data_IF_309041270342
#
_entry.id   IF_309041270342
#
_cell.length_a   1.000
_cell.length_b   1.000
_cell.length_c   1.000
_cell.angle_alpha   90.00
_cell.angle_beta   90.00
_cell.angle_gamma   90.00
#
_symmetry.space_group_name_H-M   'P 1'
#
loop_
_entity.id
_entity.type
_entity.pdbx_description
1 polymer ?
#
# COMPACT_ATOMS: atom_id res chain seq x y z
N UNK A 1 21.56 38.45 -20.26
CA UNK A 1 21.93 36.98 -20.68
C UNK A 1 21.28 36.44 -19.91
N UNK A 2 19.88 36.05 -19.81
CA UNK A 2 18.96 35.09 -18.87
C UNK A 2 19.11 33.86 -19.39
N UNK A 3 19.70 33.41 -18.25
CA UNK A 3 20.57 31.87 -17.59
C UNK A 3 19.23 31.02 -17.83
N UNK A 4 18.90 30.30 -19.05
CA UNK A 4 17.89 29.47 -18.99
C UNK A 4 18.47 28.00 -18.14
N UNK A 5 18.66 27.99 -17.31
CA UNK A 5 18.91 26.40 -16.30
C UNK A 5 17.86 25.29 -16.75
N UNK A 6 18.65 24.49 -17.26
CA UNK A 6 18.41 23.32 -17.95
C UNK A 6 17.64 22.43 -17.04
N UNK A 7 16.30 22.48 -16.45
CA UNK A 7 15.66 21.74 -16.04
C UNK A 7 15.45 20.05 -15.92
N UNK A 8 16.49 19.21 -16.90
CA UNK A 8 15.78 18.28 -16.83
C UNK A 8 16.80 17.13 -15.45
N UNK A 9 15.27 16.26 -14.95
CA UNK A 9 16.15 15.08 -14.32
C UNK A 9 17.35 14.82 -14.46
N UNK A 10 17.66 14.47 -15.60
CA UNK A 10 18.73 13.28 -16.64
C UNK A 10 20.08 14.42 -16.86
N UNK A 11 20.17 15.80 -16.60
CA UNK A 11 21.22 16.65 -16.85
C UNK A 11 21.48 16.91 -15.03
N UNK A 12 21.00 16.47 -14.05
CA UNK A 12 21.36 16.77 -12.44
C UNK A 12 21.14 15.18 -12.17
N UNK A 13 21.16 14.20 -12.47
CA UNK A 13 20.43 12.77 -11.76
C UNK A 13 21.12 11.47 -12.71
N UNK A 14 21.46 10.26 -12.49
CA UNK A 14 21.49 9.02 -12.62
C UNK A 14 20.59 8.21 -11.99
N UNK A 15 19.59 7.54 -13.11
CA UNK A 15 18.65 6.39 -12.39
C UNK A 15 19.59 5.43 -12.22
N UNK A 16 18.98 4.79 -11.69
CA UNK A 16 19.78 2.88 -10.97
C UNK A 16 18.45 2.00 -10.51
N UNK A 17 18.45 1.13 -10.02
CA UNK A 17 17.65 0.06 -9.64
C UNK A 17 16.42 0.79 -9.08
N UNK A 18 15.11 -0.33 -9.45
CA UNK A 18 13.90 -0.19 -8.64
C UNK A 18 13.61 -0.60 -7.58
N UNK A 19 13.64 0.39 -5.79
CA UNK A 19 13.27 0.22 -4.88
C UNK A 19 11.98 -0.56 -4.47
N UNK A 20 11.09 0.47 -5.43
CA UNK A 20 9.65 -0.16 -4.97
C UNK A 20 8.70 0.59 -6.25
N UNK A 21 7.60 0.02 -6.24
CA UNK A 21 6.72 0.25 -6.94
C UNK A 21 5.12 0.62 -6.18
N UNK A 22 4.31 2.06 -7.41
CA UNK A 22 3.58 2.56 -6.59
C UNK A 22 2.28 1.87 -7.66
N UNK A 23 0.82 2.95 -7.59
CA UNK A 23 0.52 2.38 -8.55
C UNK A 23 0.78 3.59 -9.71
N UNK A 24 0.87 4.70 -9.69
CA UNK A 24 0.80 5.67 -10.78
C UNK A 24 2.72 6.27 -10.43
N UNK A 25 3.36 5.27 -10.17
CA UNK A 25 4.78 5.44 -9.59
C UNK A 25 5.62 4.59 -9.29
N UNK A 26 6.70 5.06 -9.59
CA UNK A 26 8.14 4.03 -9.12
C UNK A 26 9.30 4.72 -8.71
N UNK A 27 9.72 3.94 -7.65
CA UNK A 27 10.59 4.47 -6.97
C UNK A 27 11.95 3.66 -6.69
N UNK A 28 13.27 4.69 -7.55
CA UNK A 28 14.34 4.14 -8.03
C UNK A 28 15.67 5.08 -7.68
N UNK A 29 16.43 4.23 -7.01
CA UNK A 29 17.83 4.76 -6.23
C UNK A 29 18.69 5.49 -7.33
N UNK A 30 18.77 6.74 -7.37
CA UNK A 30 19.37 7.60 -8.35
C UNK A 30 20.94 8.32 -7.63
N UNK A 31 21.78 8.82 -8.53
CA UNK A 31 22.56 9.72 -8.17
C UNK A 31 22.70 10.98 -8.31
N UNK A 32 23.16 12.36 -7.54
CA UNK A 32 23.76 13.84 -8.31
C UNK A 32 24.56 13.66 -8.86
N UNK A 33 24.70 14.07 -10.10
CA UNK A 33 25.82 13.60 -11.00
C UNK A 33 26.96 14.52 -10.24
N UNK A 34 26.89 15.80 -9.56
CA UNK A 34 27.47 17.12 -9.73
C UNK A 34 28.45 16.54 -8.15
N UNK A 35 27.86 15.76 -7.13
CA UNK A 35 28.28 15.26 -5.93
C UNK A 35 28.44 13.88 -5.58
N UNK A 36 28.10 13.21 -6.33
CA UNK A 36 28.14 11.62 -6.30
C UNK A 36 27.58 10.97 -5.15
N UNK A 37 26.02 12.45 -4.50
CA UNK A 37 25.58 11.64 -3.50
C UNK A 37 24.57 10.99 -3.82
N UNK A 38 23.84 10.04 -3.16
CA UNK A 38 22.70 9.12 -3.63
C UNK A 38 21.69 9.52 -2.79
N UNK A 39 20.19 9.47 -3.75
CA UNK A 39 18.67 9.44 -3.39
C UNK A 39 17.66 8.70 -4.02
N UNK A 40 16.42 8.76 -3.50
CA UNK A 40 15.64 8.15 -3.88
C UNK A 40 14.49 8.46 -4.72
N UNK A 41 14.51 8.86 -6.47
CA UNK A 41 13.77 9.20 -7.00
C UNK A 41 12.57 8.57 -6.68
N UNK A 42 11.20 9.12 -6.64
CA UNK A 42 9.85 8.45 -6.45
C UNK A 42 9.65 9.08 -8.10
N UNK A 43 9.68 8.69 -9.30
CA UNK A 43 9.10 9.14 -10.67
C UNK A 43 7.85 8.55 -10.92
N UNK A 44 6.85 9.39 -11.30
CA UNK A 44 4.87 9.57 -11.13
C UNK A 44 5.19 9.83 -13.03
N UNK A 45 4.32 9.00 -13.00
CA UNK A 45 3.79 9.34 -14.61
C UNK A 45 2.55 10.10 -14.76
N UNK A 46 2.97 11.53 -14.93
CA UNK A 46 1.50 12.50 -14.71
C UNK A 46 0.81 12.47 -15.85
N UNK A 47 0.92 12.05 -17.20
CA UNK A 47 0.18 11.32 -18.33
C UNK A 47 -1.17 10.47 -18.30
N UNK A 48 -0.79 9.68 -16.94
CA UNK A 48 -2.01 8.61 -16.28
C UNK A 48 -2.69 9.16 -14.77
N UNK A 49 -2.78 10.47 -14.41
CA UNK A 49 -3.08 11.21 -13.40
C UNK A 49 -4.26 11.86 -14.22
N UNK A 50 -5.64 11.84 -12.79
CA UNK A 50 -6.63 12.70 -12.93
C UNK A 50 -6.00 14.17 -12.72
N UNK A 51 -6.79 15.08 -13.08
CA UNK A 51 -6.99 16.56 -12.02
C UNK A 51 -7.06 16.41 -10.79
N UNK A 52 -7.56 15.57 -10.32
CA UNK A 52 -7.19 15.34 -8.75
C UNK A 52 -6.38 15.05 -7.80
N UNK A 53 -5.62 13.43 -8.85
CA UNK A 53 -4.51 13.05 -8.49
C UNK A 53 -2.74 13.98 -8.78
N UNK A 54 -3.07 14.94 -9.85
CA UNK A 54 -2.17 16.34 -10.05
C UNK A 54 -1.86 16.93 -8.70
N UNK A 55 -3.27 17.57 -8.06
CA UNK A 55 -3.37 18.29 -6.89
C UNK A 55 -2.88 17.20 -5.73
N UNK A 56 -3.49 16.29 -5.88
CA UNK A 56 -2.92 15.60 -4.45
C UNK A 56 -1.04 15.31 -4.49
N UNK A 57 -0.59 15.00 -5.41
CA UNK A 57 0.76 14.97 -6.05
C UNK A 57 1.76 16.60 -5.83
N UNK A 58 0.68 17.78 -5.89
CA UNK A 58 1.36 19.42 -5.70
C UNK A 58 1.65 19.52 -4.27
N UNK A 59 0.35 19.15 -3.96
CA UNK A 59 0.01 19.07 -2.39
C UNK A 59 1.14 18.10 -1.47
N UNK A 60 1.36 16.71 -1.98
CA UNK A 60 2.52 15.93 -1.24
C UNK A 60 3.52 16.81 -1.43
N UNK A 61 4.07 17.17 -2.80
CA UNK A 61 5.73 17.94 -2.63
C UNK A 61 5.77 19.07 -2.31
N UNK A 62 4.49 19.42 -1.77
CA UNK A 62 4.43 21.06 -0.86
C UNK A 62 4.95 20.55 0.71
N UNK A 63 4.05 19.73 0.97
CA UNK A 63 4.65 19.38 2.61
C UNK A 63 5.63 18.57 2.92
N UNK A 64 6.10 17.64 1.65
CA UNK A 64 7.61 17.04 2.25
C UNK A 64 8.86 18.33 1.73
N UNK A 65 8.42 19.23 1.27
CA UNK A 65 9.17 20.31 1.17
C UNK A 65 9.75 21.39 2.66
N UNK A 66 8.18 21.46 3.48
CA UNK A 66 8.06 21.74 4.95
C UNK A 66 8.52 21.09 5.60
N UNK A 67 8.58 19.65 5.84
CA UNK A 67 8.59 18.85 6.57
C UNK A 67 10.49 18.40 6.55
N UNK A 68 11.22 18.77 7.97
CA UNK A 68 12.55 18.79 8.30
C UNK A 68 12.97 18.15 9.34
N UNK A 69 12.91 16.75 9.31
CA UNK A 69 12.90 16.27 10.71
C UNK A 69 13.76 15.08 10.64
N UNK A 70 14.51 14.43 11.59
CA UNK A 70 15.50 13.37 11.51
C UNK A 70 15.15 11.90 11.13
N UNK A 71 14.21 12.25 11.76
CA UNK A 71 12.88 10.92 11.70
C UNK A 71 11.78 10.60 10.67
N UNK A 72 12.38 11.80 9.35
CA UNK A 72 11.17 11.80 8.27
C UNK A 72 12.19 11.62 7.15
N UNK A 73 11.85 10.97 5.90
CA UNK A 73 12.17 11.07 4.76
C UNK A 73 12.12 12.58 4.40
N UNK A 74 13.49 13.32 3.87
CA UNK A 74 13.18 14.38 3.56
C UNK A 74 13.00 14.45 1.86
N UNK A 75 12.17 15.72 1.24
CA UNK A 75 12.42 16.22 0.26
C UNK A 75 13.77 17.09 -0.47
N UNK A 76 14.60 16.39 -1.02
CA UNK A 76 15.18 17.16 -1.39
C UNK A 76 15.40 18.07 -3.08
N UNK A 77 14.31 17.76 -3.91
CA UNK A 77 14.09 18.35 -5.12
C UNK A 77 12.59 17.81 -5.69
N UNK A 78 12.13 18.81 -6.48
CA UNK A 78 10.99 17.85 -7.29
C UNK A 78 10.71 18.94 -8.57
N UNK A 79 11.32 17.76 -9.56
CA UNK A 79 11.41 18.40 -10.72
C UNK A 79 10.28 18.20 -11.77
N UNK A 80 9.77 18.56 -12.33
CA UNK A 80 8.28 18.68 -13.72
C UNK A 80 9.23 18.33 -14.49
N UNK A 81 8.70 17.01 -15.53
CA UNK A 81 9.08 16.75 -17.05
C UNK A 81 7.61 16.30 -17.41
N UNK A 82 7.93 16.95 -19.07
CA UNK A 82 6.73 16.14 -20.07
C UNK A 82 6.42 14.90 -19.66
N UNK A 83 4.96 14.78 -19.52
CA UNK A 83 4.65 13.38 -18.56
C UNK A 83 5.35 12.93 -17.73
N UNK A 84 5.91 13.35 -17.15
CA UNK A 84 7.21 13.04 -15.90
C UNK A 84 6.92 14.19 -14.77
N UNK A 85 6.84 13.47 -13.30
CA UNK A 85 7.11 14.29 -12.30
C UNK A 85 8.00 13.39 -11.28
N UNK A 86 9.28 14.20 -10.81
CA UNK A 86 9.99 13.49 -10.34
C UNK A 86 10.59 13.97 -8.43
N UNK A 87 9.85 13.39 -7.66
CA UNK A 87 10.33 13.71 -5.96
C UNK A 87 11.49 13.08 -5.90
N UNK A 88 12.82 13.66 -5.38
CA UNK A 88 13.86 13.28 -5.29
C UNK A 88 13.95 13.27 -3.38
N UNK A 89 14.30 12.24 -2.67
CA UNK A 89 14.17 12.22 -1.34
C UNK A 89 15.55 11.58 -0.55
N UNK A 90 15.66 11.34 0.65
CA UNK A 90 16.42 11.10 1.35
C UNK A 90 16.87 9.13 0.68
N UNK A 91 17.21 8.82 0.16
CA UNK A 91 17.79 7.46 0.78
C UNK A 91 17.92 6.68 1.31
N UNK A 92 16.70 5.41 1.89
CA UNK A 92 16.75 5.13 3.01
C UNK A 92 17.23 3.18 2.62
N UNK A 93 18.14 3.28 3.38
CA UNK A 93 18.75 1.08 3.31
C UNK A 93 18.52 0.29 3.94
N UNK A 94 17.42 0.63 5.23
CA UNK A 94 17.73 -0.19 6.17
C UNK A 94 16.25 -0.89 5.88
N UNK A 95 15.63 -1.10 5.05
CA UNK A 95 14.01 -2.10 4.80
C UNK A 95 12.99 -1.20 5.50
N UNK A 96 12.29 -1.99 5.76
CA UNK A 96 11.02 -2.10 6.75
C UNK A 96 11.25 -2.18 8.28
N UNK A 97 10.57 -1.12 9.04
CA UNK A 97 11.18 -1.21 10.61
C UNK A 97 10.89 -2.67 11.03
N UNK A 98 9.78 -3.40 10.48
CA UNK A 98 9.21 -4.78 11.21
C UNK A 98 9.63 -5.87 10.22
N UNK A 99 10.42 -5.84 9.62
CA UNK A 99 11.24 -6.67 8.86
C UNK A 99 12.72 -6.73 9.63
N UNK A 100 13.02 -5.84 10.14
CA UNK A 100 14.17 -6.02 10.69
C UNK A 100 14.02 -5.89 12.39
N UNK A 101 12.68 -5.94 13.06
CA UNK A 101 12.30 -6.38 14.02
C UNK A 101 12.97 -7.98 14.20
N UNK A 102 12.07 -8.68 13.02
CA UNK A 102 11.93 -9.77 13.02
C UNK A 102 13.44 -10.83 12.61
N UNK A 103 14.05 -10.17 12.39
CA UNK A 103 15.66 -10.17 12.25
C UNK A 103 16.62 -10.09 13.36
N UNK A 104 15.99 -9.45 14.39
CA UNK A 104 16.83 -8.97 15.85
C UNK A 104 16.92 -10.74 16.76
N UNK A 105 18.19 -10.86 17.08
CA UNK A 105 18.54 -12.30 17.92
C UNK A 105 17.67 -11.85 19.63
N UNK A 106 17.87 -10.18 19.65
CA UNK A 106 16.70 -9.94 20.72
C UNK A 106 15.49 -8.41 20.59
N UNK A 107 14.78 -8.58 20.47
CA UNK A 107 13.75 -7.44 21.31
C UNK A 107 12.65 -7.61 22.96
N UNK A 108 12.85 -6.37 23.06
CA UNK A 108 11.94 -5.70 24.78
C UNK A 108 10.94 -4.58 24.28
N UNK A 109 10.39 -4.51 25.36
CA UNK A 109 9.66 -3.49 25.45
C UNK A 109 10.13 -2.37 25.32
N UNK A 110 11.30 -2.16 25.75
CA UNK A 110 12.43 -1.09 25.71
C UNK A 110 13.12 -0.74 23.73
N UNK A 111 12.85 -1.85 23.70
CA UNK A 111 13.17 -1.75 21.83
C UNK A 111 12.06 -0.70 20.91
N UNK A 112 10.53 -1.61 21.55
CA UNK A 112 9.50 -0.53 21.06
C UNK A 112 9.65 -0.07 21.75
N UNK A 113 9.46 0.61 22.66
CA UNK A 113 9.68 1.76 23.46
C UNK A 113 10.49 3.24 22.40
N UNK A 114 11.51 2.40 21.83
CA UNK A 114 12.38 3.30 20.89
C UNK A 114 11.91 3.63 19.68
N UNK A 115 11.54 2.89 19.39
CA UNK A 115 10.93 3.03 18.28
C UNK A 115 9.47 4.01 17.98
N UNK A 116 8.10 3.60 18.64
CA UNK A 116 7.38 4.35 18.78
C UNK A 116 7.36 5.81 19.50
N UNK A 117 8.94 5.91 20.49
CA UNK A 117 9.50 7.67 20.49
C UNK A 117 9.61 8.11 19.36
N UNK A 118 10.39 7.89 18.22
CA UNK A 118 10.85 8.38 17.00
C UNK A 118 9.78 8.50 16.15
N UNK A 119 9.01 7.08 16.35
CA UNK A 119 7.34 7.27 15.36
C UNK A 119 6.60 8.68 16.02
N UNK A 120 6.51 8.57 17.37
CA UNK A 120 5.89 10.08 17.84
C UNK A 120 6.65 11.21 17.80
N UNK A 121 7.62 10.87 17.73
CA UNK A 121 8.69 12.74 17.26
C UNK A 121 7.90 12.87 15.78
N UNK A 122 8.23 11.94 14.73
CA UNK A 122 8.20 12.50 13.74
C UNK A 122 6.26 13.09 13.32
N UNK A 123 5.73 12.33 13.99
CA UNK A 123 4.51 12.91 14.21
C UNK A 123 4.01 14.29 14.82
N UNK A 124 4.69 14.20 16.13
CA UNK A 124 4.95 15.57 16.59
C UNK A 124 5.07 16.84 15.80
N UNK A 125 6.23 16.46 15.26
CA UNK A 125 6.69 17.28 14.20
C UNK A 125 5.90 17.53 12.63
N UNK A 126 5.20 16.96 12.44
CA UNK A 126 4.29 16.93 11.31
C UNK A 126 2.89 17.88 12.13
N UNK A 127 2.70 17.48 12.86
CA UNK A 127 0.99 18.25 13.93
C UNK A 127 1.65 20.01 14.34
N UNK A 128 2.98 19.35 14.20
CA UNK A 128 3.53 21.32 15.19
C UNK A 128 3.66 21.99 13.37
N UNK A 129 3.81 21.93 12.28
CA UNK A 129 3.60 21.90 11.28
C UNK A 129 2.20 21.93 10.54
N UNK A 130 1.12 21.45 10.97
CA UNK A 130 -0.41 21.62 10.79
C UNK A 130 -0.14 20.74 9.76
N UNK A 131 0.08 19.13 9.61
CA UNK A 131 0.28 18.23 8.67
C UNK A 131 -0.37 17.10 9.40
N UNK A 132 -1.54 16.55 8.75
CA UNK A 132 -1.97 14.81 9.46
C UNK A 132 -1.53 14.03 8.22
N UNK A 133 -0.84 13.01 8.60
CA UNK A 133 -0.96 12.11 7.76
C UNK A 133 -1.58 10.65 7.33
N UNK A 134 -2.34 11.01 8.14
CA UNK A 134 -3.65 9.78 7.68
C UNK A 134 -3.54 8.10 6.99
N UNK A 135 -1.90 8.04 7.12
CA UNK A 135 -1.86 6.54 6.54
C UNK A 135 -0.53 5.93 7.37
N UNK A 136 -0.65 6.42 8.18
CA UNK A 136 0.43 5.54 9.27
C UNK A 136 -0.44 4.06 9.69
N UNK A 137 1.33 3.11 9.30
CA UNK A 137 1.20 1.35 8.63
C UNK A 137 2.08 1.40 8.86
N UNK A 138 2.67 0.42 9.13
CA UNK A 138 4.44 -0.98 9.04
C UNK A 138 4.73 -0.69 7.51
N UNK A 139 4.36 -0.12 6.39
CA UNK A 139 4.72 -0.13 5.14
C UNK A 139 5.47 1.56 5.33
N UNK A 140 5.24 2.42 5.99
CA UNK A 140 5.51 3.91 6.17
C UNK A 140 6.80 3.95 6.75
N UNK A 141 6.82 3.19 7.57
CA UNK A 141 8.00 3.21 8.64
C UNK A 141 9.25 2.30 8.32
N UNK A 142 10.06 3.18 7.63
CA UNK A 142 11.34 2.80 7.46
C UNK A 142 12.72 2.77 8.24
N UNK A 143 13.63 2.41 8.03
CA UNK A 143 15.04 2.14 8.70
C UNK A 143 16.11 2.79 7.79
N UNK A 144 16.82 4.08 8.57
CA UNK A 144 17.89 4.61 7.12
C UNK A 144 18.68 3.91 7.18
N UNK A 145 19.23 2.62 7.85
CA UNK A 145 20.42 1.82 6.92
C UNK A 145 20.18 0.91 8.06
N UNK A 146 20.81 -0.26 7.53
CA UNK A 146 20.97 -1.64 8.16
C UNK A 146 21.93 -1.68 9.41
N UNK A 147 22.50 -0.52 9.62
CA UNK A 147 23.32 -0.42 11.01
C UNK A 147 22.62 -0.42 12.59
N UNK A 148 23.39 -0.83 13.32
CA UNK A 148 22.18 -1.39 14.74
C UNK A 148 22.01 -0.08 15.04
N UNK A 149 21.09 0.50 15.74
CA UNK A 149 20.61 1.62 16.00
C UNK A 149 20.07 2.74 14.93
N UNK A 150 20.45 2.24 13.59
CA UNK A 150 19.71 3.11 12.35
C UNK A 150 18.41 3.62 12.74
N UNK A 151 18.05 4.67 12.12
CA UNK A 151 16.89 5.83 12.89
C UNK A 151 15.48 5.33 12.25
N UNK A 152 14.47 5.36 13.21
CA UNK A 152 13.25 4.90 12.15
C UNK A 152 12.66 6.20 11.12
N UNK A 153 12.79 6.06 10.02
CA UNK A 153 12.07 7.49 9.33
C UNK A 153 10.45 6.99 8.68
N UNK A 154 10.21 8.03 9.36
CA UNK A 154 8.64 8.00 8.45
C UNK A 154 8.64 8.63 6.78
N UNK A 155 7.62 7.76 6.42
CA UNK A 155 8.13 7.77 4.54
C UNK A 155 6.06 8.08 4.15
N UNK A 156 6.08 7.95 3.13
CA UNK A 156 4.89 8.22 1.86
C UNK A 156 4.02 9.09 2.98
N UNK A 157 3.56 11.15 2.34
CA UNK A 157 2.26 11.74 2.01
C UNK A 157 1.57 11.98 2.10
N UNK A 158 1.43 10.85 0.75
CA UNK A 158 0.37 10.82 -0.53
C UNK A 158 -0.95 10.84 -0.06
N UNK A 159 -1.62 10.96 1.31
CA UNK A 159 -2.55 11.00 1.82
C UNK A 159 -2.58 12.14 2.66
N UNK A 160 -1.58 12.66 3.04
CA UNK A 160 -1.52 14.13 4.12
C UNK A 160 -1.96 14.72 3.62
N UNK A 161 -2.49 15.97 4.58
CA UNK A 161 -3.35 16.59 4.61
C UNK A 161 -2.64 18.04 5.62
N UNK A 162 -2.98 19.39 4.97
CA UNK A 162 -2.57 20.64 5.87
C UNK A 162 -3.97 21.21 7.12
N UNK A 163 -3.84 21.07 7.74
CA UNK A 163 -4.91 21.60 8.85
C UNK A 163 -4.46 23.05 9.13
N UNK A 164 -5.52 23.84 9.75
CA UNK A 164 -5.71 25.16 10.24
C UNK A 164 -5.46 25.13 11.72
N UNK A 165 -4.09 25.39 12.82
CA UNK A 165 -4.21 25.08 13.97
C UNK A 165 -4.75 23.47 14.37
N UNK A 166 -5.64 23.60 15.46
CA UNK A 166 -6.64 22.56 15.62
C UNK A 166 -8.12 22.12 15.22
N UNK A 167 -8.21 23.34 14.23
CA UNK A 167 -9.64 22.98 13.45
C UNK A 167 -9.87 21.68 12.88
N UNK A 168 -10.77 21.12 13.24
CA UNK A 168 -11.39 19.90 12.77
C UNK A 168 -12.37 20.18 11.37
N UNK A 169 -12.46 19.17 10.69
CA UNK A 169 -12.65 19.01 9.26
C UNK A 169 -13.28 18.12 8.53
N UNK A 170 -14.33 17.35 7.77
CA UNK A 170 -14.31 16.33 6.85
C UNK A 170 -12.95 16.52 5.77
N UNK A 171 -12.30 15.94 5.78
CA UNK A 171 -11.12 15.62 4.64
C UNK A 171 -10.84 14.03 4.01
N UNK A 172 -12.67 13.98 3.47
CA UNK A 172 -12.54 12.32 3.26
C UNK A 172 -12.67 11.14 3.58
N UNK A 173 -12.73 10.40 3.08
CA UNK A 173 -12.67 8.80 4.05
C UNK A 173 -10.89 8.67 2.89
N UNK A 174 -9.81 7.92 3.83
CA UNK A 174 -8.78 8.21 3.48
C UNK A 174 -7.79 6.91 4.46
N UNK A 175 -7.12 6.42 4.21
CA UNK A 175 -6.41 5.22 4.98
C UNK A 175 -6.78 3.86 4.80
N UNK A 176 -5.76 2.98 5.35
CA UNK A 176 -5.34 1.63 5.21
C UNK A 176 -6.66 1.22 6.39
N UNK A 177 -7.44 0.06 5.80
CA UNK A 177 -8.73 -0.47 6.78
C UNK A 177 -8.29 -0.46 8.36
N UNK A 178 -7.51 -1.24 8.73
CA UNK A 178 -6.99 -1.81 10.26
C UNK A 178 -6.21 -0.50 11.05
N UNK A 179 -5.95 0.73 10.05
CA UNK A 179 -5.39 1.72 11.10
C UNK A 179 -6.48 2.70 11.02
N UNK A 180 -7.58 2.73 10.34
CA UNK A 180 -8.37 4.10 10.77
C UNK A 180 -8.82 4.27 11.67
N UNK A 181 -9.28 5.48 12.30
CA UNK A 181 -9.46 6.19 13.06
C UNK A 181 -11.29 5.76 13.37
N UNK A 182 -11.88 5.53 14.23
CA UNK A 182 -13.70 5.75 14.82
C UNK A 182 -14.16 6.97 14.51
N UNK A 183 -13.28 8.11 14.50
CA UNK A 183 -14.27 9.15 13.79
C UNK A 183 -14.61 9.62 11.80
N UNK A 184 -13.47 8.66 11.59
CA UNK A 184 -12.72 8.35 10.10
C UNK A 184 -14.02 7.67 9.52
N UNK A 185 -14.37 6.51 9.87
CA UNK A 185 -15.45 5.54 10.35
C UNK A 185 -16.72 5.81 10.12
N UNK A 186 -16.90 6.61 10.97
CA UNK A 186 -18.49 7.47 11.59
C UNK A 186 -18.78 8.68 10.57
N UNK A 187 -17.75 9.16 9.59
CA UNK A 187 -17.69 10.12 8.95
C UNK A 187 -17.84 11.54 9.32
N UNK A 188 -17.09 11.80 11.01
CA UNK A 188 -16.89 12.98 11.58
C UNK A 188 -16.20 13.75 11.31
N UNK A 189 -15.95 15.14 11.23
CA UNK A 189 -14.86 15.75 11.22
C UNK A 189 -13.99 15.45 12.10
N UNK A 190 -12.19 15.78 11.22
CA UNK A 190 -11.53 15.31 11.78
C UNK A 190 -10.22 16.22 11.87
N UNK A 191 -9.02 15.45 12.90
CA UNK A 191 -7.52 16.08 12.60
C UNK A 191 -6.44 15.03 12.88
N UNK A 192 -5.30 16.22 13.66
CA UNK A 192 -4.39 15.46 14.37
C UNK A 192 -4.59 14.14 14.76
N UNK A 193 -5.76 14.05 15.93
CA UNK A 193 -6.07 12.57 16.62
C UNK A 193 -5.76 11.34 15.65
N UNK A 194 -5.80 11.53 14.52
CA UNK A 194 -5.96 10.44 13.48
C UNK A 194 -4.87 9.61 13.49
N UNK A 195 -3.92 10.13 13.60
CA UNK A 195 -3.05 9.34 13.66
C UNK A 195 -2.14 9.03 14.72
N UNK A 196 -2.37 9.42 15.79
CA UNK A 196 -2.35 9.22 17.19
C UNK A 196 -3.19 7.79 17.46
N UNK A 197 -4.46 7.56 16.55
CA UNK A 197 -5.38 6.36 16.91
C UNK A 197 -4.42 5.25 16.12
N UNK A 198 -3.64 6.21 15.21
CA UNK A 198 -2.89 4.70 14.03
C UNK A 198 -1.44 4.11 14.63
N UNK A 199 -1.16 5.03 15.89
CA UNK A 199 0.20 5.08 16.80
C UNK A 199 -0.13 3.97 17.29
N UNK A 200 -1.18 3.73 18.08
CA UNK A 200 -1.95 2.92 19.06
C UNK A 200 -1.95 1.74 18.66
N UNK A 201 -2.43 1.46 16.93
CA UNK A 201 -2.41 0.22 16.39
C UNK A 201 -1.21 -0.39 16.04
N UNK A 202 -0.09 0.45 15.60
CA UNK A 202 1.02 0.43 15.80
C UNK A 202 2.06 0.02 16.61
N UNK A 203 1.55 0.52 17.83
CA UNK A 203 2.35 0.03 19.71
C UNK A 203 1.68 -1.20 20.34
N UNK A 204 0.45 -1.11 19.55
CA UNK A 204 -0.27 -2.85 19.54
C UNK A 204 0.71 -4.15 19.03
N UNK A 205 0.89 -3.89 17.80
CA UNK A 205 1.58 -4.93 16.96
C UNK A 205 3.02 -4.93 17.07
N UNK A 206 3.70 -3.79 17.63
CA UNK A 206 5.18 -3.64 18.10
C UNK A 206 4.83 -4.76 19.07
N UNK A 207 4.28 -4.73 20.27
CA UNK A 207 4.61 -5.20 21.42
C UNK A 207 3.55 -7.05 21.82
N UNK A 208 3.24 -7.00 20.41
CA UNK A 208 2.50 -8.46 20.86
C UNK A 208 2.47 -9.04 19.16
N UNK A 209 3.15 -8.03 17.86
CA UNK A 209 2.82 -8.99 16.62
C UNK A 209 1.89 -8.99 15.99
N UNK A 210 0.70 -8.66 16.47
CA UNK A 210 -0.51 -8.89 15.56
C UNK A 210 -1.53 -8.05 15.87
N UNK A 211 -2.30 -7.27 14.78
CA UNK A 211 -3.26 -6.16 15.34
C UNK A 211 -4.06 -6.55 16.42
N UNK A 212 -4.62 -5.51 16.78
CA UNK A 212 -5.54 -5.17 18.15
C UNK A 212 -7.16 -5.40 17.39
N UNK A 213 -7.51 -4.54 16.21
CA UNK A 213 -8.90 -4.94 15.26
C UNK A 213 -8.35 -5.96 14.07
N UNK A 214 -8.95 -6.87 13.72
CA UNK A 214 -9.08 -7.74 12.99
C UNK A 214 -10.46 -8.47 12.49
N UNK A 215 -11.00 -8.56 11.21
CA UNK A 215 -11.75 -9.26 10.59
C UNK A 215 -11.63 -9.70 9.19
N UNK A 216 -12.29 -10.76 8.36
CA UNK A 216 -11.92 -11.10 7.10
C UNK A 216 -13.30 -10.36 6.38
N UNK A 217 -14.08 -9.87 7.17
CA UNK A 217 -15.45 -8.65 6.60
C UNK A 217 -14.79 -7.45 7.11
N UNK A 218 -14.33 -7.00 6.15
CA UNK A 218 -13.82 -5.25 6.13
C UNK A 218 -15.08 -4.77 7.05
N UNK A 219 -16.46 -4.73 6.94
CA UNK A 219 -17.79 -4.09 7.72
C UNK A 219 -17.45 -4.79 9.38
N UNK A 220 -17.27 -5.91 9.41
CA UNK A 220 -17.08 -6.17 11.01
C UNK A 220 -16.19 -5.56 11.99
N UNK A 221 -14.45 -5.88 10.46
CA UNK A 221 -13.34 -4.95 11.31
C UNK A 221 -13.85 -3.15 11.67
N UNK A 222 -14.74 -2.64 10.21
CA UNK A 222 -15.19 -1.52 11.08
C UNK A 222 -16.04 -1.13 12.39
N UNK A 223 -16.71 -2.22 12.61
CA UNK A 223 -17.88 -2.19 14.04
C UNK A 223 -16.62 -2.53 14.87
N UNK A 224 -15.49 -3.26 14.78
CA UNK A 224 -14.85 -3.56 16.32
C UNK A 224 -13.69 -2.30 16.46
N UNK A 225 -13.51 -1.04 15.36
CA UNK A 225 -12.69 -0.30 15.49
C UNK A 225 -13.85 0.92 15.93
N UNK A 226 -15.19 0.92 15.50
CA UNK A 226 -15.91 2.45 15.82
C UNK A 226 -16.12 1.95 17.65
N UNK A 227 -16.16 0.64 17.90
CA UNK A 227 -16.54 0.42 19.26
C UNK A 227 -15.57 0.17 19.90
N UNK A 228 -13.95 0.45 19.59
CA UNK A 228 -12.98 0.43 20.39
C UNK A 228 -12.93 -1.00 20.74
N UNK A 229 -13.13 -1.96 20.29
CA UNK A 229 -13.37 -3.48 21.05
C UNK A 229 -12.10 -4.38 20.54
N UNK A 230 -11.05 -3.85 21.15
CA UNK A 230 -9.81 -4.53 21.71
C UNK A 230 -9.77 -5.21 22.83
N UNK A 231 -8.79 -5.96 23.11
CA UNK A 231 -8.20 -6.64 24.51
C UNK A 231 -7.07 -6.73 24.32
N UNK A 232 -6.25 -7.44 25.70
CA UNK A 232 -5.25 -7.47 25.98
C UNK A 232 -4.76 -9.15 26.26
N UNK A 233 -5.29 -10.14 25.34
CA UNK A 233 -5.30 -11.43 26.15
C UNK A 233 -4.39 -12.35 26.32
N UNK A 234 -4.74 -13.42 27.44
CA UNK A 234 -3.07 -14.09 27.58
C UNK A 234 -2.98 -15.02 27.32
N UNK A 235 -1.83 -16.07 26.93
CA UNK A 235 -0.87 -15.36 27.89
C UNK A 235 0.39 -14.29 27.23
N UNK A 236 0.28 -13.89 26.29
CA UNK A 236 1.30 -12.85 25.66
C UNK A 236 1.63 -11.23 26.13
N UNK A 237 0.35 -10.69 26.66
CA UNK A 237 -0.21 -9.59 27.05
C UNK A 237 0.26 -9.94 28.77
N UNK A 238 0.22 -11.51 29.46
CA UNK A 238 0.42 -10.98 31.02
C UNK A 238 2.12 -10.67 31.46
N UNK A 239 2.98 -10.51 30.34
CA UNK A 239 3.94 -9.87 30.54
C UNK A 239 4.27 -8.75 30.06
N UNK A 240 3.49 -8.40 29.72
CA UNK A 240 3.28 -6.82 28.91
C UNK A 240 3.02 -6.07 30.56
N UNK A 241 3.53 -4.40 30.20
CA UNK A 241 3.79 -3.58 31.78
C UNK A 241 2.52 -3.00 31.73
N UNK A 242 2.10 -2.49 32.65
CA UNK A 242 0.92 -2.03 32.88
C UNK A 242 1.07 -0.46 31.92
N UNK A 243 1.99 0.05 32.35
CA UNK A 243 2.71 1.48 31.57
C UNK A 243 2.41 1.28 30.04
N UNK A 244 2.80 0.04 29.35
CA UNK A 244 2.67 -0.10 27.93
C UNK A 244 1.36 -0.28 27.41
N UNK A 245 0.31 -0.68 28.19
CA UNK A 245 -0.98 -1.19 28.22
C UNK A 245 -2.01 -0.09 28.45
N UNK A 246 -1.65 0.92 29.17
CA UNK A 246 -2.21 2.39 29.48
C UNK A 246 -1.61 3.27 28.15
N UNK A 247 -0.82 3.50 27.68
CA UNK A 247 -0.24 4.12 26.74
C UNK A 247 -1.10 3.47 25.01
N UNK A 248 -1.62 2.37 25.11
CA UNK A 248 -2.10 2.11 24.56
C UNK A 248 -3.35 2.01 24.53
N UNK A 249 -4.14 2.22 25.20
CA UNK A 249 -5.11 2.80 25.91
C UNK A 249 -5.71 4.30 25.69
N UNK A 250 -4.91 5.61 26.15
CA UNK A 250 -4.67 6.39 25.72
C UNK A 250 -4.39 7.09 24.34
N UNK A 251 -3.70 6.21 23.83
CA UNK A 251 -3.93 6.40 21.95
C UNK A 251 -5.24 5.55 21.12
N UNK A 252 -5.63 4.22 21.98
CA UNK A 252 -6.98 3.70 21.50
C UNK A 252 -8.04 4.13 22.04
N UNK A 253 -8.12 5.55 22.23
CA UNK A 253 -9.47 6.53 22.92
C UNK A 253 -10.27 6.40 21.94
N UNK A 254 -11.44 6.30 21.63
CA UNK A 254 -12.72 6.45 21.27
C UNK A 254 -12.64 7.87 20.32
N UNK A 255 -13.35 8.69 21.68
CA UNK A 255 -13.46 9.86 21.82
C UNK A 255 -12.06 11.21 21.38
N UNK A 256 -11.86 11.39 19.83
CA UNK A 256 -10.94 11.98 19.17
C UNK A 256 -10.29 13.18 20.55
N UNK A 257 -10.81 13.80 20.78
CA UNK A 257 -10.80 14.70 22.25
C UNK A 257 -10.22 14.61 23.31
N UNK A 258 -10.67 13.13 23.71
CA UNK A 258 -10.40 12.64 24.80
C UNK A 258 -8.58 11.75 24.77
N UNK A 259 -8.42 11.84 23.58
CA UNK A 259 -6.89 11.12 22.79
C UNK A 259 -5.98 11.43 23.67
N UNK A 260 -4.72 10.46 23.59
CA UNK A 260 -3.68 11.20 23.82
C UNK A 260 -2.90 12.18 22.78
N UNK A 261 -2.37 13.38 22.85
CA UNK A 261 -1.75 14.02 21.67
C UNK A 261 -0.33 13.38 21.61
N UNK A 262 0.42 13.49 20.58
CA UNK A 262 1.71 13.29 20.42
C UNK A 262 3.17 14.03 21.45
N UNK A 263 2.41 14.90 21.75
CA UNK A 263 3.40 15.49 22.55
C UNK A 263 3.36 15.34 24.36
N UNK A 264 1.99 14.70 24.21
CA UNK A 264 1.20 14.20 25.63
C UNK A 264 2.53 12.62 25.62
N UNK A 265 1.89 11.96 24.76
CA UNK A 265 2.97 10.40 24.60
C UNK A 265 4.19 10.47 24.45
N UNK A 266 4.81 11.59 24.46
CA UNK A 266 6.45 11.69 24.93
C UNK A 266 6.60 11.74 25.61
N UNK A 267 6.01 12.16 26.78
CA UNK A 267 6.10 12.52 27.97
C UNK A 267 5.76 10.97 28.99
N UNK A 268 4.81 10.00 28.48
CA UNK A 268 4.74 9.20 29.01
C UNK A 268 5.72 8.22 29.60
N UNK A 269 5.43 8.14 31.31
CA UNK A 269 6.31 7.16 31.61
C UNK A 269 7.44 6.16 30.80
N UNK A 270 6.42 5.41 30.24
CA UNK A 270 6.87 4.23 29.14
C UNK A 270 7.66 4.51 28.17
N UNK A 271 7.81 5.71 27.69
CA UNK A 271 8.64 6.28 27.20
C UNK A 271 10.09 7.14 27.68
N UNK A 272 9.05 7.69 28.41
CA UNK A 272 10.53 8.78 28.60
C UNK A 272 11.48 8.23 29.80
N UNK A 273 10.61 7.47 30.96
CA UNK A 273 11.56 6.56 32.52
C UNK A 273 11.62 5.26 31.54
N UNK A 274 11.95 4.95 30.21
CA UNK A 274 12.09 3.44 29.62
C UNK A 274 12.85 2.37 30.10
N UNK A 275 14.36 3.26 30.72
CA UNK A 275 15.16 2.44 31.57
C UNK A 275 14.90 2.14 32.78
N UNK A 276 13.61 2.53 33.41
CA UNK A 276 13.02 1.55 34.75
C UNK A 276 11.89 0.95 34.67
N UNK A 277 10.99 1.42 33.43
CA UNK A 277 9.19 1.59 33.35
C UNK A 277 9.37 0.17 32.22
N UNK A 278 10.09 0.14 31.37
CA UNK A 278 9.63 -0.55 30.31
C UNK A 278 10.29 -1.96 30.47
N UNK A 279 10.09 -3.12 29.95
CA UNK A 279 10.26 -4.65 30.35
C UNK A 279 11.37 -4.77 29.46
N UNK A 280 12.79 -5.38 29.89
CA UNK A 280 13.89 -5.85 29.29
C UNK A 280 13.67 -6.96 28.85
N UNK A 281 12.71 -7.91 29.12
CA UNK A 281 12.70 -9.44 28.50
C UNK A 281 12.18 -9.79 27.45
N UNK A 282 13.40 -10.66 26.46
CA UNK A 282 13.07 -10.69 25.03
C UNK A 282 12.31 -11.91 25.53
N UNK A 283 10.91 -11.40 24.17
CA UNK A 283 9.96 -11.64 23.17
C UNK A 283 9.94 -12.72 22.32
N UNK A 284 10.41 -13.48 22.48
CA UNK A 284 10.24 -14.47 21.16
C UNK A 284 9.18 -14.84 20.67
N UNK A 285 8.02 -14.79 21.54
CA UNK A 285 6.51 -15.69 20.54
C UNK A 285 6.36 -14.08 19.91
N UNK A 286 6.39 -12.22 20.12
CA UNK A 286 5.99 -11.37 19.77
C UNK A 286 6.60 -11.50 17.82
N UNK A 287 8.14 -12.30 18.24
CA UNK A 287 8.73 -11.91 17.28
C UNK A 287 8.45 -12.78 16.17
N UNK A 288 7.95 -14.07 16.43
CA UNK A 288 7.46 -14.91 15.58
C UNK A 288 6.13 -14.84 14.93
N UNK A 289 4.88 -13.85 16.08
CA UNK A 289 3.85 -13.59 15.70
C UNK A 289 4.30 -12.38 14.48
N UNK A 290 5.37 -11.39 14.37
CA UNK A 290 5.40 -10.65 13.56
C UNK A 290 5.49 -11.04 12.25
N UNK A 291 6.63 -11.95 12.28
CA UNK A 291 7.07 -12.99 11.20
C UNK A 291 5.74 -13.56 10.03
N UNK A 292 4.72 -13.95 11.51
CA UNK A 292 3.41 -14.52 10.40
C UNK A 292 2.58 -13.09 10.04
N UNK A 293 2.71 -12.09 10.57
CA UNK A 293 2.09 -10.95 10.40
C UNK A 293 2.70 -10.54 9.19
N UNK A 294 3.91 -10.40 8.98
CA UNK A 294 4.71 -9.49 7.90
C UNK A 294 4.04 -10.27 6.31
N UNK A 295 4.60 -11.82 6.63
CA UNK A 295 3.72 -12.43 5.58
C UNK A 295 2.84 -12.26 5.13
N UNK A 296 1.58 -12.42 5.72
CA UNK A 296 -0.16 -12.11 5.62
C UNK A 296 0.01 -10.79 5.20
N UNK A 297 0.59 -9.82 5.30
CA UNK A 297 0.81 -8.57 4.76
C UNK A 297 0.85 -8.39 3.41
N UNK A 298 2.44 -8.99 3.07
CA UNK A 298 3.50 -8.71 1.68
C UNK A 298 2.49 -8.99 0.78
N UNK A 299 1.44 -10.76 1.44
CA UNK A 299 0.65 -11.65 0.29
C UNK A 299 -0.33 -10.61 0.10
N UNK A 300 -1.02 -9.97 0.82
CA UNK A 300 -1.87 -8.75 0.48
C UNK A 300 -1.81 -7.58 -0.26
N UNK A 301 -0.89 -7.22 -0.25
CA UNK A 301 -0.35 -5.71 -0.69
C UNK A 301 0.37 -5.90 -2.40
N UNK A 302 0.44 -6.99 -2.80
CA UNK A 302 0.51 -7.49 -4.29
C UNK A 302 -0.61 -7.69 -5.20
N UNK A 303 -2.45 -7.46 -4.05
CA UNK A 303 -3.31 -8.03 -5.04
C UNK A 303 -4.26 -6.30 -4.53
N UNK A 304 -4.12 -5.61 -5.54
CA UNK A 304 -5.43 -4.47 -5.91
C UNK A 304 -6.02 -4.38 -6.43
N UNK A 305 -6.75 -5.87 -7.05
CA UNK A 305 -8.08 -5.91 -8.09
C UNK A 305 -9.08 -5.78 -6.59
N UNK A 306 -9.78 -5.07 -7.01
CA UNK A 306 -11.24 -4.90 -6.25
C UNK A 306 -11.97 -5.88 -6.83
N UNK A 307 -12.35 -7.47 -5.57
CA UNK A 307 -13.00 -8.46 -6.10
C UNK A 307 -14.44 -8.17 -5.46
N UNK A 308 -15.54 -8.07 -5.80
CA UNK A 308 -16.94 -8.51 -5.31
C UNK A 308 -17.07 -9.50 -4.96
N UNK A 309 -17.05 -10.21 -4.23
CA UNK A 309 -17.74 -11.20 -3.86
C UNK A 309 -19.77 -11.30 -3.78
N UNK A 310 -20.66 -12.35 -3.90
CA UNK A 310 -21.77 -11.92 -3.67
C UNK A 310 -21.96 -12.68 -2.22
N UNK A 311 -22.94 -12.06 -1.07
CA UNK A 311 -22.86 -12.10 0.53
C UNK A 311 -23.51 -13.76 1.05
N UNK A 312 -23.77 -14.78 0.23
CA UNK A 312 -24.08 -16.21 0.40
C UNK A 312 -23.36 -16.97 0.49
N UNK A 313 -22.20 -17.29 -0.27
CA UNK A 313 -20.99 -18.58 0.28
C UNK A 313 -20.15 -18.51 1.22
N UNK A 314 -19.90 -19.62 1.44
CA UNK A 314 -19.31 -19.84 2.91
C UNK A 314 -17.41 -19.67 2.70
N UNK A 315 -16.87 -19.43 3.32
CA UNK A 315 -15.10 -18.82 3.33
C UNK A 315 -14.96 -19.35 2.24
N UNK A 316 -14.06 -19.30 1.17
CA UNK A 316 -13.42 -19.71 -0.05
C UNK A 316 -11.99 -20.22 0.81
N UNK A 317 -12.07 -21.52 0.30
CA UNK A 317 -10.69 -22.55 0.21
C UNK A 317 -9.71 -21.86 0.01
N UNK A 318 -8.60 -22.44 1.20
CA UNK A 318 -6.89 -21.62 0.46
C UNK A 318 -7.19 -22.15 -0.69
N UNK A 319 -7.20 -22.92 -1.24
CA UNK A 319 -6.94 -23.33 -3.28
C UNK A 319 -7.81 -22.28 -3.60
N UNK A 320 -9.08 -21.83 -3.47
CA UNK A 320 -10.12 -21.26 -4.20
C UNK A 320 -9.36 -19.61 -4.58
N UNK A 321 -8.94 -19.15 -2.86
CA UNK A 321 -8.17 -18.19 -2.85
C UNK A 321 -6.97 -17.81 -4.07
N UNK A 322 -6.36 -19.07 -4.19
CA UNK A 322 -4.78 -19.25 -5.04
C UNK A 322 -5.15 -19.36 -6.46
N UNK A 323 -6.17 -19.09 -6.66
CA UNK A 323 -7.14 -19.32 -8.01
C UNK A 323 -7.48 -17.71 -8.09
N UNK A 324 -8.38 -16.83 -7.29
CA UNK A 324 -8.35 -15.87 -7.43
C UNK A 324 -7.24 -14.77 -7.83
N UNK A 325 -6.40 -15.00 -6.86
CA UNK A 325 -4.93 -14.15 -6.92
C UNK A 325 -4.27 -14.26 -8.25
N UNK A 326 -4.45 -15.20 -8.72
CA UNK A 326 -3.44 -15.56 -10.02
C UNK A 326 -3.87 -14.88 -11.18
N UNK A 327 -5.45 -14.95 -10.93
CA UNK A 327 -6.04 -14.21 -12.15
C UNK A 327 -6.00 -12.78 -11.74
N UNK A 328 -6.03 -12.42 -10.57
CA UNK A 328 -5.82 -10.53 -10.24
C UNK A 328 -4.50 -9.94 -11.06
N UNK A 329 -3.71 -11.00 -10.75
CA UNK A 329 -2.46 -10.84 -11.15
C UNK A 329 -2.21 -10.92 -12.82
N UNK A 330 -3.11 -11.47 -13.64
CA UNK A 330 -2.88 -11.43 -14.97
C UNK A 330 -3.75 -10.46 -15.11
N UNK A 331 -4.59 -9.78 -14.58
CA UNK A 331 -5.68 -8.61 -15.13
C UNK A 331 -4.64 -7.88 -14.94
N UNK A 332 -4.12 -7.66 -14.06
CA UNK A 332 -2.61 -6.69 -13.54
C UNK A 332 -1.78 -6.02 -14.69
N UNK A 333 -1.34 -7.43 -15.02
CA UNK A 333 -1.04 -7.41 -16.13
C UNK A 333 -0.99 -6.93 -17.38
N UNK A 334 -2.15 -7.47 -17.76
CA UNK A 334 -2.94 -6.79 -19.02
C UNK A 334 -3.23 -5.30 -18.91
N UNK A 335 -3.87 -4.73 -17.62
CA UNK A 335 -4.12 -3.56 -17.08
C UNK A 335 -2.63 -2.60 -17.81
N UNK A 336 -1.68 -3.09 -16.96
CA UNK A 336 -0.21 -2.25 -17.14
C UNK A 336 0.51 -2.42 -18.40
N UNK A 337 -0.19 -3.25 -19.54
CA UNK A 337 0.24 -3.48 -20.82
C UNK A 337 1.84 -4.19 -21.11
N UNK A 338 1.89 -5.13 -19.47
CA UNK A 338 3.31 -5.73 -19.17
C UNK A 338 2.97 -6.94 -19.66
N UNK A 339 3.67 -7.30 -20.95
CA UNK A 339 3.50 -8.74 -22.14
C UNK A 339 4.60 -9.36 -21.16
N UNK A 340 5.23 -9.15 -20.98
CA UNK A 340 6.42 -9.93 -20.34
C UNK A 340 5.77 -10.84 -19.01
N UNK A 341 5.30 -9.86 -17.88
CA UNK A 341 4.54 -10.92 -17.06
C UNK A 341 3.21 -11.85 -17.47
N UNK A 342 2.96 -11.03 -18.30
CA UNK A 342 1.12 -11.85 -19.14
C UNK A 342 2.09 -13.37 -19.63
N UNK A 343 3.35 -13.03 -20.37
CA UNK A 343 3.47 -14.65 -20.83
C UNK A 343 3.84 -15.32 -20.10
N UNK A 344 4.64 -15.10 -18.76
CA UNK A 344 5.29 -15.50 -17.17
C UNK A 344 3.50 -16.44 -16.58
N UNK A 345 2.65 -15.82 -16.96
CA UNK A 345 1.02 -16.52 -16.25
C UNK A 345 0.61 -17.44 -17.25
N UNK A 346 1.00 -17.23 -18.53
CA UNK A 346 0.12 -17.68 -19.96
C UNK A 346 0.78 -19.20 -20.06
N UNK A 347 0.04 -20.02 -20.56
CA UNK A 347 0.88 -21.07 -21.11
C UNK A 347 1.34 -21.06 -22.50
N UNK A 348 2.28 -21.65 -22.94
CA UNK A 348 2.75 -21.10 -24.72
C UNK A 348 2.29 -21.19 -25.67
N UNK A 349 1.28 -22.57 -25.36
CA UNK A 349 0.17 -22.85 -26.01
C UNK A 349 -1.56 -22.56 -25.46
N UNK A 350 -1.29 -21.26 -24.56
CA UNK A 350 -2.54 -21.21 -24.62
C UNK A 350 -3.47 -20.90 -25.58
N UNK A 351 -4.82 -21.53 -25.05
CA UNK A 351 -5.64 -21.38 -26.18
C UNK A 351 -6.93 -20.58 -25.99
N UNK A 352 -7.06 -19.39 -26.71
CA UNK A 352 -8.01 -18.22 -26.68
C UNK A 352 -8.97 -18.07 -27.60
N UNK A 353 -10.27 -17.92 -26.80
CA UNK A 353 -11.87 -17.69 -27.91
C UNK A 353 -12.43 -16.19 -27.25
N UNK A 354 -12.23 -15.19 -28.17
CA UNK A 354 -12.54 -13.86 -27.86
C UNK A 354 -12.89 -13.14 -29.53
N UNK A 355 -13.94 -12.06 -28.63
CA UNK A 355 -15.00 -11.06 -29.87
C UNK A 355 -13.69 -11.17 -30.90
N UNK A 356 -12.23 -10.70 -30.79
CA UNK A 356 -11.54 -10.38 -31.80
C UNK A 356 -11.24 -11.64 -32.72
N UNK A 357 -10.83 -12.52 -32.24
CA UNK A 357 -10.67 -13.98 -32.93
C UNK A 357 -11.84 -13.96 -33.83
N UNK A 358 -13.14 -13.35 -34.36
CA UNK A 358 -14.01 -13.24 -35.18
C UNK A 358 -14.83 -15.12 -35.12
N UNK A 359 -14.99 -15.31 -34.06
CA UNK A 359 -15.45 -17.04 -34.05
C UNK A 359 -14.74 -17.96 -34.33
N UNK A 360 -13.06 -17.69 -34.30
CA UNK A 360 -12.43 -18.79 -34.39
C UNK A 360 -11.47 -18.68 -33.27
N UNK A 361 -11.00 -20.16 -32.77
CA UNK A 361 -10.14 -20.60 -31.74
C UNK A 361 -8.59 -19.93 -32.12
N UNK A 362 -7.72 -19.18 -31.10
CA UNK A 362 -6.47 -19.16 -31.53
C UNK A 362 -5.61 -19.58 -30.48
N UNK A 363 -4.58 -19.76 -31.00
CA UNK A 363 -3.50 -20.64 -29.99
C UNK A 363 -2.28 -19.78 -29.94
N UNK A 364 -1.40 -19.55 -28.56
CA UNK A 364 -0.35 -19.17 -27.94
C UNK A 364 -1.04 -17.53 -27.81
N UNK A 365 0.33 -16.56 -27.37
CA UNK A 365 0.32 -15.56 -27.21
C UNK A 365 0.60 -14.50 -28.10
N UNK A 366 1.17 -14.81 -29.20
CA UNK A 366 1.52 -14.45 -30.38
C UNK A 366 0.08 -12.88 -30.84
N UNK A 367 -0.90 -13.70 -30.93
CA UNK A 367 -2.41 -13.23 -31.56
C UNK A 367 -2.39 -11.29 -30.19
N UNK A 368 -2.28 -12.15 -29.08
CA UNK A 368 -2.33 -11.05 -28.09
C UNK A 368 -1.23 -9.70 -27.79
N UNK A 369 0.10 -10.21 -28.54
CA UNK A 369 0.97 -9.32 -28.79
C UNK A 369 0.78 -8.06 -29.18
N UNK A 370 0.06 -8.28 -30.28
CA UNK A 370 -0.48 -7.31 -31.11
C UNK A 370 -1.18 -6.01 -30.27
N UNK A 371 -2.16 -6.08 -29.13
CA UNK A 371 -3.42 -5.49 -28.14
C UNK A 371 -1.40 -5.05 -27.22
N UNK A 372 -0.98 -5.73 -26.86
CA UNK A 372 0.23 -5.10 -25.78
C UNK A 372 1.11 -4.16 -26.54
N UNK A 373 1.08 -4.18 -27.95
CA UNK A 373 2.28 -3.52 -28.49
C UNK A 373 1.34 -1.76 -29.21
N UNK A 374 -0.01 -2.65 -29.07
CA UNK A 374 -0.71 -1.53 -30.14
C UNK A 374 -1.77 -0.45 -29.61
N UNK A 375 -2.82 -1.23 -28.46
CA UNK A 375 -4.21 -0.96 -27.94
C UNK A 375 -3.92 -1.15 -26.75
N UNK A 376 -3.20 -1.66 -25.76
CA UNK A 376 -2.91 -1.58 -24.25
C UNK A 376 -1.69 -1.01 -23.91
N UNK A 377 -0.69 -0.53 -24.88
CA UNK A 377 0.35 0.24 -25.12
C UNK A 377 0.39 1.84 -24.06
N UNK A 378 1.21 1.80 -23.56
CA UNK A 378 1.20 3.07 -22.79
C UNK A 378 0.72 4.46 -23.14
N UNK A 379 0.41 4.70 -24.33
CA UNK A 379 0.46 5.44 -25.24
C UNK A 379 -1.53 5.93 -25.34
N UNK A 380 -2.23 4.92 -25.37
CA UNK A 380 -3.83 5.44 -25.71
C UNK A 380 -4.68 5.12 -24.64
N UNK A 381 -3.78 4.50 -23.42
CA UNK A 381 -5.18 4.57 -22.31
C UNK A 381 -4.95 5.76 -20.93
N UNK A 382 -6.47 6.43 -21.20
CA UNK A 382 -6.78 7.38 -19.79
C UNK A 382 -7.37 6.18 -18.86
N UNK A 383 -6.84 7.17 -17.31
CA UNK A 383 -7.46 6.15 -16.20
C UNK A 383 -8.18 4.90 -16.45
N UNK A 384 -8.15 3.64 -16.51
CA UNK A 384 -9.00 2.46 -16.60
C UNK A 384 -8.90 1.90 -15.23
N UNK A 385 -9.86 1.47 -14.23
CA UNK A 385 -10.46 1.12 -13.83
C UNK A 385 -11.45 -0.50 -13.79
N UNK A 386 -10.71 -1.35 -13.21
CA UNK A 386 -11.49 -2.91 -13.65
C UNK A 386 -11.94 -3.40 -12.17
N UNK A 387 -13.08 -3.74 -12.32
CA UNK A 387 -13.87 -4.53 -11.09
C UNK A 387 -13.93 -5.79 -11.53
N UNK A 388 -13.26 -7.05 -10.79
CA UNK A 388 -14.51 -7.94 -10.87
C UNK A 388 -15.28 -8.49 -10.09
N UNK A 389 -16.62 -8.93 -10.30
CA UNK A 389 -17.98 -8.87 -9.97
C UNK A 389 -18.21 -10.84 -10.13
N UNK A 390 -18.76 -11.50 -9.03
CA UNK A 390 -19.20 -12.66 -9.14
C UNK A 390 -18.78 -13.42 -9.29
N UNK A 391 -16.99 -13.40 -9.26
CA UNK A 391 -15.90 -14.88 -9.46
C UNK A 391 -16.84 -16.08 -8.77
N UNK A 392 -16.59 -17.45 -9.91
CA UNK A 392 -17.12 -18.11 -9.45
C UNK A 392 -15.63 -19.68 -10.21
N UNK A 393 -15.23 -20.06 -8.90
CA UNK A 393 -13.87 -20.43 -9.11
C UNK A 393 -14.56 -21.83 -9.01
N UNK A 394 -14.39 -23.22 -9.72
CA UNK A 394 -14.23 -23.92 -9.68
C UNK A 394 -12.88 -25.08 -9.45
N UNK A 395 -12.92 -25.88 -8.77
CA UNK A 395 -11.66 -26.78 -8.14
C UNK A 395 -11.59 -28.14 -9.51
N UNK A 396 -10.78 -28.34 -9.88
CA UNK A 396 -10.46 -29.82 -10.97
C UNK A 396 -9.63 -30.47 -10.40
N UNK A 397 -9.68 -31.66 -9.36
CA UNK A 397 -9.02 -31.58 -8.31
C UNK A 397 -7.43 -30.80 -7.93
N UNK A 398 -6.37 -31.89 -8.02
CA UNK A 398 -5.28 -30.67 -7.38
C UNK A 398 -4.53 -29.64 -7.69
N UNK A 399 -4.52 -30.04 -9.53
CA UNK A 399 -3.74 -29.35 -10.25
C UNK A 399 -4.56 -28.53 -11.66
N UNK A 400 -5.73 -28.39 -11.31
CA UNK A 400 -6.71 -27.99 -12.58
C UNK A 400 -7.72 -27.21 -11.48
N UNK A 401 -7.75 -25.76 -11.93
CA UNK A 401 -8.87 -25.15 -11.88
C UNK A 401 -9.46 -24.20 -12.86
N UNK A 402 -10.56 -23.85 -13.09
CA UNK A 402 -11.28 -22.68 -13.99
C UNK A 402 -11.85 -21.83 -12.95
N UNK A 403 -12.22 -20.78 -13.64
CA UNK A 403 -12.46 -19.54 -13.19
C UNK A 403 -13.48 -18.85 -13.85
N UNK A 404 -14.89 -18.39 -13.54
CA UNK A 404 -15.45 -17.93 -14.30
C UNK A 404 -15.80 -16.70 -13.80
N UNK A 405 -16.15 -15.42 -14.17
CA UNK A 405 -16.53 -14.29 -13.53
C UNK A 405 -16.93 -12.92 -14.51
N UNK A 406 -17.59 -11.78 -14.06
CA UNK A 406 -17.81 -10.46 -15.03
C UNK A 406 -16.77 -9.71 -14.54
N UNK A 407 -16.13 -9.29 -15.70
CA UNK A 407 -14.98 -7.91 -15.59
C UNK A 407 -15.76 -6.81 -16.09
N UNK A 408 -15.94 -5.46 -15.22
CA UNK A 408 -16.50 -4.22 -15.40
C UNK A 408 -15.21 -3.54 -15.55
N UNK A 409 -15.26 -2.87 -16.71
CA UNK A 409 -14.24 -1.49 -17.51
C UNK A 409 -14.39 -0.46 -17.40
N UNK A 410 -13.92 0.39 -16.21
CA UNK A 410 -14.21 2.07 -16.86
C UNK A 410 -13.27 2.57 -16.96
N UNK A 411 -13.41 3.64 -17.74
CA UNK A 411 -12.43 4.35 -18.91
C UNK A 411 -12.93 5.60 -19.38
N UNK A 412 -12.32 6.34 -19.73
CA UNK A 412 -12.45 7.81 -20.01
C UNK A 412 -12.47 7.49 -21.78
N UNK A 413 -13.37 8.13 -22.70
CA UNK A 413 -12.95 7.48 -24.17
C UNK A 413 -12.62 8.51 -24.40
N UNK A 414 -12.18 8.98 -26.22
CA UNK A 414 -11.86 10.16 -27.13
C UNK A 414 -12.38 11.36 -26.35
N UNK A 415 -13.72 11.31 -26.12
CA UNK A 415 -14.09 12.86 -25.48
C UNK A 415 -14.53 13.30 -24.25
N UNK A 416 -13.44 12.13 -23.46
CA UNK A 416 -13.23 12.32 -22.41
C UNK A 416 -14.51 12.08 -21.09
N UNK A 417 -15.14 11.55 -21.81
CA UNK A 417 -16.61 11.13 -21.42
C UNK A 417 -16.28 9.80 -20.88
N UNK A 418 -16.79 9.68 -19.17
CA UNK A 418 -16.62 8.04 -18.68
C UNK A 418 -17.96 7.16 -19.40
N UNK A 419 -17.11 5.84 -19.80
CA UNK A 419 -17.41 4.94 -20.16
C UNK A 419 -17.37 3.37 -19.15
N UNK A 420 -18.68 2.47 -19.30
CA UNK A 420 -18.13 1.47 -18.48
C UNK A 420 -18.56 0.31 -19.50
N UNK A 421 -17.94 -0.66 -19.70
CA UNK A 421 -17.70 -1.91 -20.52
C UNK A 421 -18.08 -3.43 -19.29
N UNK A 422 -18.50 -3.90 -20.03
CA UNK A 422 -18.57 -5.41 -19.63
C UNK A 422 -18.15 -6.25 -20.63
N UNK A 423 -17.74 -7.16 -19.84
CA UNK A 423 -16.89 -8.75 -20.68
C UNK A 423 -17.37 -9.70 -19.36
N UNK A 424 -17.63 -11.24 -20.05
CA UNK A 424 -17.95 -12.57 -19.23
C UNK A 424 -16.60 -13.04 -20.02
N UNK A 425 -15.87 -13.51 -18.52
CA UNK A 425 -14.42 -14.43 -18.90
C UNK A 425 -14.96 -15.42 -18.21
N UNK A 426 -13.68 -16.51 -18.62
CA UNK A 426 -13.64 -17.44 -18.09
C UNK A 426 -11.93 -17.88 -18.41
N UNK A 427 -11.24 -18.37 -17.58
CA UNK A 427 -9.63 -19.09 -17.34
C UNK A 427 -10.13 -20.17 -16.63
N UNK A 428 -9.34 -20.91 -17.23
CA UNK A 428 -8.67 -22.48 -17.33
C UNK A 428 -7.33 -22.41 -16.65
N UNK A 429 -7.36 -22.39 -15.40
CA UNK A 429 -5.93 -22.95 -14.84
C UNK A 429 -4.92 -24.45 -14.53
N UNK A 430 -3.84 -24.27 -15.57
CA UNK A 430 -3.20 -25.68 -14.92
C UNK A 430 -1.99 -25.63 -13.94
N UNK A 431 -1.90 -26.66 -13.26
CA UNK A 431 -0.75 -25.95 -12.35
C UNK A 431 0.39 -27.02 -13.04
N UNK A 432 1.73 -26.48 -13.43
CA UNK A 432 2.79 -27.07 -13.90
C UNK A 432 4.24 -26.47 -12.98
N UNK A 433 4.76 -27.51 -12.54
CA UNK A 433 5.94 -27.22 -11.65
C UNK A 433 5.66 -26.59 -10.38
N UNK A 434 4.66 -26.43 -9.86
CA UNK A 434 4.18 -25.87 -8.74
C UNK A 434 3.31 -24.17 -9.30
N UNK A 435 3.30 -23.98 -10.52
CA UNK A 435 3.08 -22.42 -11.03
C UNK A 435 2.09 -22.85 -11.49
N UNK A 436 0.87 -21.60 -11.26
CA UNK A 436 -0.47 -22.02 -11.96
C UNK A 436 -0.21 -21.10 -13.45
N UNK A 437 -0.62 -21.58 -14.29
CA UNK A 437 -0.46 -21.60 -15.63
C UNK A 437 -1.91 -21.57 -16.75
N UNK A 438 -2.10 -20.00 -17.16
CA UNK A 438 -3.42 -19.99 -17.84
C UNK A 438 -3.68 -20.88 -19.00
N UNK A 439 -4.01 -21.42 -19.42
CA UNK A 439 -4.12 -22.81 -20.41
C UNK A 439 -5.27 -23.10 -21.47
N UNK A 440 -6.57 -21.88 -20.80
CA UNK A 440 -7.49 -21.64 -21.87
C UNK A 440 -8.40 -20.02 -21.32
N UNK A 441 -8.53 -19.51 -22.28
CA UNK A 441 -9.06 -17.71 -21.77
C UNK A 441 -10.50 -17.94 -23.27
N UNK A 442 -11.50 -17.71 -22.21
CA UNK A 442 -12.80 -17.73 -23.16
C UNK A 442 -13.57 -15.96 -23.09
N UNK A 443 -13.67 -15.34 -23.75
CA UNK A 443 -13.94 -13.83 -23.31
C UNK A 443 -15.53 -13.23 -24.20
N UNK A 444 -16.63 -13.60 -23.63
CA UNK A 444 -18.21 -12.95 -24.06
C UNK A 444 -18.08 -11.40 -24.07
N UNK A 445 -19.18 -10.42 -24.61
CA UNK A 445 -19.97 -9.59 -24.57
C UNK A 445 -18.43 -8.82 -25.17
N UNK A 446 -17.96 -7.61 -24.68
CA UNK A 446 -17.54 -6.40 -25.46
C UNK A 446 -15.57 -6.97 -25.80
N UNK A 447 -15.52 -6.37 -26.94
CA UNK A 447 -13.93 -6.24 -27.30
C UNK A 447 -12.82 -5.95 -26.30
N UNK A 448 -12.12 -6.38 -25.83
CA UNK A 448 -10.93 -5.56 -25.20
C UNK A 448 -10.37 -4.39 -25.63
N UNK A 449 -10.46 -3.37 -26.69
CA UNK A 449 -10.56 -2.15 -27.11
C UNK A 449 -11.99 -1.72 -27.75
N UNK A 450 -12.51 -0.86 -26.88
CA UNK A 450 -13.53 -0.50 -27.18
C UNK A 450 -13.81 -0.11 -28.65
N UNK A 451 -14.43 0.08 -29.40
CA UNK A 451 -14.31 0.46 -30.73
C UNK A 451 -14.56 2.14 -30.95
N UNK A 452 -13.83 2.44 -31.51
CA UNK A 452 -13.37 4.21 -31.58
C UNK A 452 -14.84 5.03 -31.80
#
# INVERSE_FOLDING_TARGET
MTSTTCTRFTDEYQLYEELGKGAFSVVRRCMKISTGQEYAAKIINTKKLSARDHQKLEREARICRLLKHPNIVRLHDSISEEGFHYLVFDLVTGGELFEDIVAREYYSEADASHCIQQILESVNHCHLNGIVHRDLKPENLLLASKLKGAAVKLADFGLAIEVQGDQQAWFGFAGTPGYLSPEVLRKEPYGKPVDMWACGVILYILLVGYPPFWDEDQHRLYQQIKAGAYDFPSPEWDTVTPEAKDLINKMLTINPAKRITAAEALKHPWICQRSTVASMMHRQETVECLKKFNARRKLKMNNKANVITSPKEPVPSPALQEIIKVTEQLIEAINNGDFEAYTKICDPGLTSFEPEALGNLVEGTDFHRFYFENSLSKSHRRAVHTILLNPHVHLLGEDAACIAYIRLTQYMDASNMPRTMQSEETRVWHRRDSKWQNVHFHRSGSPTVPSK
#
